data_IF_230317249553
#
_entry.id   IF_230317249553
#
_cell.length_a   1.000
_cell.length_b   1.000
_cell.length_c   1.000
_cell.angle_alpha   90.00
_cell.angle_beta   90.00
_cell.angle_gamma   90.00
#
_symmetry.space_group_name_H-M   'P 1'
#
loop_
_entity.id
_entity.type
_entity.pdbx_description
1 polymer ?
#
# COMPACT_ATOMS: atom_id res chain seq x y z
N UNK A 1 -15.03 -5.45 6.09
CA UNK A 1 -14.28 -5.79 6.50
C UNK A 1 -12.64 -5.33 5.90
N UNK A 2 -12.55 -5.69 5.11
CA UNK A 2 -11.09 -5.51 4.49
C UNK A 2 -11.01 -3.48 4.14
N UNK A 3 -11.87 -3.17 3.50
CA UNK A 3 -11.81 -1.57 2.64
C UNK A 3 -12.10 -0.23 3.73
N UNK A 4 -13.45 -1.12 4.43
CA UNK A 4 -13.95 -0.15 5.30
C UNK A 4 -13.50 -0.48 6.41
N UNK A 5 -13.74 -1.27 7.46
CA UNK A 5 -12.78 -1.37 8.61
C UNK A 5 -11.43 -1.78 8.47
N UNK A 6 -10.96 -1.35 7.56
CA UNK A 6 -9.34 -1.73 7.66
C UNK A 6 -8.72 -2.77 8.41
N UNK A 7 -9.39 -3.99 8.70
CA UNK A 7 -8.81 -4.88 9.42
C UNK A 7 -7.43 -5.27 8.74
N UNK A 8 -6.37 -5.77 9.95
CA UNK A 8 -4.94 -6.47 9.38
C UNK A 8 -4.95 -7.94 9.59
N UNK A 9 -6.02 -8.94 10.47
CA UNK A 9 -6.13 -10.24 10.88
C UNK A 9 -7.49 -10.65 10.21
N UNK A 10 -7.70 -11.71 10.68
CA UNK A 10 -9.17 -12.17 9.56
C UNK A 10 -9.74 -12.48 11.51
N UNK A 11 -9.03 -12.46 12.59
CA UNK A 11 -9.72 -12.64 13.85
C UNK A 11 -10.54 -11.35 14.25
N UNK A 12 -9.90 -10.43 13.26
CA UNK A 12 -11.07 -9.10 13.71
C UNK A 12 -12.53 -9.25 13.22
N UNK A 13 -12.52 -9.87 12.24
CA UNK A 13 -13.70 -10.39 11.31
C UNK A 13 -14.54 -11.18 12.56
N UNK A 14 -15.17 -10.40 13.57
CA UNK A 14 -15.86 -10.89 14.62
C UNK A 14 -17.45 -11.36 14.20
N UNK A 15 -17.84 -11.19 12.97
CA UNK A 15 -18.89 -11.62 12.31
C UNK A 15 -19.06 -13.16 11.74
N UNK A 16 -17.95 -13.31 11.66
CA UNK A 16 -17.33 -14.93 10.44
C UNK A 16 -16.90 -16.00 11.74
N UNK A 17 -17.49 -17.25 11.11
CA UNK A 17 -17.08 -18.35 11.68
C UNK A 17 -16.21 -18.76 12.32
N UNK A 18 -15.60 -19.20 13.18
CA UNK A 18 -13.97 -19.72 13.26
C UNK A 18 -13.50 -20.73 12.64
N UNK A 19 -14.59 -21.48 12.02
CA UNK A 19 -13.89 -22.65 10.71
C UNK A 19 -13.74 -21.71 9.50
N UNK A 20 -14.72 -20.43 9.40
CA UNK A 20 -13.81 -19.47 8.24
C UNK A 20 -12.68 -18.83 8.59
N UNK A 21 -12.31 -18.47 9.55
CA UNK A 21 -11.35 -17.84 9.48
C UNK A 21 -10.39 -18.75 9.59
N UNK A 22 -10.12 -19.97 10.59
CA UNK A 22 -9.24 -20.49 10.23
C UNK A 22 -8.43 -21.28 8.94
N UNK A 23 -9.98 -21.25 8.05
CA UNK A 23 -9.34 -21.70 6.57
C UNK A 23 -9.49 -20.15 5.62
N UNK A 24 -9.05 -19.11 6.37
CA UNK A 24 -9.27 -17.84 5.40
C UNK A 24 -7.59 -17.76 5.75
N UNK A 25 -6.94 -18.08 7.31
CA UNK A 25 -5.69 -17.74 7.77
C UNK A 25 -4.70 -18.91 7.18
N UNK A 26 -5.27 -20.30 6.61
CA UNK A 26 -4.50 -21.44 5.70
C UNK A 26 -4.17 -21.06 4.50
N UNK A 27 -4.93 -19.91 3.70
CA UNK A 27 -4.79 -19.86 2.28
C UNK A 27 -4.76 -18.55 1.90
N UNK A 28 -5.18 -17.64 2.61
CA UNK A 28 -4.86 -16.21 2.27
C UNK A 28 -4.23 -15.34 3.23
N UNK A 29 -3.49 -14.10 2.65
CA UNK A 29 -2.99 -12.91 3.38
C UNK A 29 -4.00 -12.17 3.43
N UNK A 30 -4.22 -11.14 4.60
CA UNK A 30 -5.32 -9.76 4.43
C UNK A 30 -4.33 -8.33 4.04
N UNK A 31 -2.99 -8.37 4.08
CA UNK A 31 -2.30 -7.33 3.84
C UNK A 31 -0.65 -8.34 3.61
N UNK A 32 -0.10 -8.32 2.20
CA UNK A 32 1.21 -8.90 1.70
C UNK A 32 2.25 -7.90 2.59
N UNK A 33 2.15 -7.09 2.18
CA UNK A 33 3.23 -5.66 2.64
C UNK A 33 3.55 -5.19 3.78
N UNK A 34 4.76 -5.17 4.10
CA UNK A 34 5.41 -4.84 5.42
C UNK A 34 5.91 -3.15 5.34
N UNK A 35 5.54 -2.10 6.28
CA UNK A 35 6.11 -1.13 6.23
C UNK A 35 7.50 -1.19 7.22
N UNK A 36 8.62 -0.45 5.98
CA UNK A 36 9.99 -0.35 6.53
C UNK A 36 10.19 0.50 7.03
N UNK A 37 9.86 1.84 6.68
CA UNK A 37 9.96 3.06 6.50
C UNK A 37 8.83 3.94 6.18
N UNK A 38 8.47 5.16 6.94
CA UNK A 38 7.80 6.25 6.81
C UNK A 38 8.84 7.56 7.05
N UNK A 39 8.27 8.36 6.41
CA UNK A 39 9.23 9.69 6.13
C UNK A 39 8.08 10.73 6.20
N UNK A 40 7.39 11.69 6.83
CA UNK A 40 6.80 12.91 6.95
C UNK A 40 7.49 14.28 6.60
N UNK A 41 7.33 14.69 5.28
CA UNK A 41 7.76 16.25 5.03
C UNK A 41 6.86 17.12 5.26
N UNK A 42 7.62 18.32 5.75
CA UNK A 42 7.10 19.46 6.19
C UNK A 42 6.01 19.81 5.55
N UNK A 43 5.75 19.89 4.25
CA UNK A 43 4.32 19.90 3.46
C UNK A 43 3.26 18.83 3.66
N UNK A 44 3.07 18.03 4.46
CA UNK A 44 2.59 17.45 4.88
C UNK A 44 2.50 15.50 3.98
N UNK A 45 3.24 15.81 3.10
CA UNK A 45 3.89 14.60 2.27
C UNK A 45 4.17 13.20 2.57
N UNK A 46 3.36 12.01 2.74
CA UNK A 46 4.41 11.37 3.43
C UNK A 46 5.12 9.99 2.76
N UNK A 47 6.10 9.82 2.62
CA UNK A 47 6.93 8.41 1.87
C UNK A 47 6.79 7.07 2.70
N UNK A 48 6.46 6.29 2.24
CA UNK A 48 6.37 4.71 2.52
C UNK A 48 7.18 3.96 1.70
N UNK A 49 8.21 3.59 2.40
CA UNK A 49 8.86 2.73 1.99
C UNK A 49 8.51 0.77 2.39
N UNK A 50 7.65 -0.14 1.61
CA UNK A 50 7.07 -1.41 1.49
C UNK A 50 7.86 -2.43 1.34
N UNK A 51 8.17 -3.30 1.89
CA UNK A 51 8.66 -4.63 1.68
C UNK A 51 7.64 -5.59 1.32
N UNK A 52 8.11 -5.92 -0.11
CA UNK A 52 7.05 -7.44 -0.68
C UNK A 52 7.53 -8.53 0.05
N UNK A 53 6.29 -9.87 -0.41
CA UNK A 53 6.68 -10.59 0.26
C UNK A 53 7.97 -11.77 -0.49
N UNK A 54 8.71 -11.37 -1.66
CA UNK A 54 10.04 -11.32 -2.42
C UNK A 54 11.27 -10.61 -1.58
N UNK A 55 10.83 -9.96 -0.56
CA UNK A 55 11.91 -9.20 0.17
C UNK A 55 12.33 -7.67 -0.87
N UNK A 56 11.59 -7.77 -2.19
CA UNK A 56 11.55 -6.41 -2.80
C UNK A 56 11.25 -5.31 -2.28
N UNK A 57 11.81 -3.86 -2.20
CA UNK A 57 11.58 -2.82 -1.89
C UNK A 57 10.16 -1.94 -2.80
N UNK A 58 9.24 -1.27 -2.68
CA UNK A 58 8.60 -0.57 -3.36
C UNK A 58 8.41 0.67 -2.72
N UNK A 59 7.86 1.90 -3.57
CA UNK A 59 7.57 3.05 -2.57
C UNK A 59 5.87 3.46 -2.90
N UNK A 60 5.45 4.22 -1.67
CA UNK A 60 4.03 4.86 -1.47
C UNK A 60 3.88 6.28 -1.89
N UNK A 61 3.46 6.90 -2.15
CA UNK A 61 3.54 8.43 -1.70
C UNK A 61 2.27 8.39 -1.79
N UNK A 62 1.93 9.40 -0.34
CA UNK A 62 1.04 10.16 0.11
C UNK A 62 1.03 11.65 -0.20
N UNK A 63 0.25 12.46 -1.09
CA UNK A 63 0.11 13.73 -1.05
C UNK A 63 -1.30 14.33 -0.83
N UNK A 64 -0.81 15.76 0.25
CA UNK A 64 -1.65 16.58 0.36
C UNK A 64 -2.14 17.48 -1.12
N UNK A 65 -3.34 17.51 -1.15
CA UNK A 65 -3.63 18.19 -2.90
C UNK A 65 -4.98 19.18 -2.35
N UNK A 66 -5.15 20.26 -3.23
CA UNK A 66 -6.48 21.24 -2.39
C UNK A 66 -7.57 20.44 -2.73
N UNK A 67 -7.68 19.39 -3.70
CA UNK A 67 -8.93 18.93 -4.17
C UNK A 67 -8.87 17.57 -3.39
N UNK A 68 -8.05 16.94 -2.53
CA UNK A 68 -8.10 15.81 -2.04
C UNK A 68 -6.38 15.36 -1.91
N UNK A 69 -6.83 13.92 -1.08
CA UNK A 69 -5.78 13.29 -0.83
C UNK A 69 -5.34 12.38 -1.73
N UNK A 70 -4.03 12.47 -2.08
CA UNK A 70 -3.34 11.41 -3.52
C UNK A 70 -2.78 10.36 -2.98
N UNK A 71 -2.90 9.29 -3.42
CA UNK A 71 -1.68 8.41 -3.73
C UNK A 71 -1.13 7.96 -4.68
N UNK A 72 0.00 7.99 -5.15
CA UNK A 72 1.18 7.47 -6.18
C UNK A 72 1.03 6.25 -5.73
N UNK A 73 0.75 5.35 -6.33
CA UNK A 73 1.35 3.96 -6.54
C UNK A 73 1.86 3.21 -7.33
N UNK A 74 2.98 2.59 -7.12
CA UNK A 74 3.75 1.90 -7.66
C UNK A 74 2.87 0.38 -8.31
N UNK A 75 3.53 -0.15 -9.49
CA UNK A 75 3.05 -0.73 -10.03
C UNK A 75 3.62 -2.43 -10.79
N UNK A 76 5.28 -2.18 -10.57
CA UNK A 76 6.28 -2.53 -11.04
C UNK A 76 7.23 -2.45 -10.24
N UNK A 77 8.08 -3.76 -10.27
CA UNK A 77 9.31 -3.29 -9.14
C UNK A 77 10.26 -2.94 -10.48
N UNK A 78 10.97 -1.91 -10.78
CA UNK A 78 11.99 -1.83 -11.47
C UNK A 78 11.16 -1.29 -12.72
N UNK A 79 11.54 -0.33 -13.97
CA UNK A 79 11.10 -0.14 -15.47
C UNK A 79 11.70 -0.37 -16.62
N UNK A 80 11.50 -1.02 -17.48
CA UNK A 80 12.39 -1.46 -18.81
C UNK A 80 11.56 -0.75 -19.60
N UNK A 81 11.22 0.58 -19.80
CA UNK A 81 11.17 2.03 -20.16
C UNK A 81 12.56 2.39 -20.73
N UNK A 82 13.42 2.51 -19.77
CA UNK A 82 14.72 3.15 -19.70
C UNK A 82 14.94 4.74 -19.51
N UNK A 83 14.06 5.60 -19.20
CA UNK A 83 14.10 7.07 -18.97
C UNK A 83 15.11 7.12 -17.83
N UNK A 84 16.12 7.90 -18.48
CA UNK A 84 17.76 8.24 -17.95
C UNK A 84 17.31 9.29 -16.84
N UNK A 85 16.05 10.08 -16.87
CA UNK A 85 16.20 10.80 -15.78
C UNK A 85 15.08 9.92 -14.21
N UNK A 86 14.73 8.98 -14.62
CA UNK A 86 14.25 8.43 -13.79
C UNK A 86 14.47 7.14 -12.96
N UNK A 87 14.46 7.24 -11.93
CA UNK A 87 15.21 6.69 -10.90
C UNK A 87 14.89 5.13 -11.29
N UNK A 88 13.89 4.51 -11.25
CA UNK A 88 13.14 3.35 -11.78
C UNK A 88 13.07 3.04 -12.91
N UNK A 89 13.64 3.90 -13.88
CA UNK A 89 14.12 3.83 -15.04
C UNK A 89 15.40 3.34 -15.57
N UNK A 90 16.47 3.62 -14.11
CA UNK A 90 18.04 2.88 -14.11
C UNK A 90 17.89 1.76 -13.45
N UNK A 91 16.92 1.01 -13.25
CA UNK A 91 16.91 -0.52 -13.09
C UNK A 91 15.50 -1.12 -14.03
N UNK A 92 16.31 -2.38 -14.56
CA UNK A 92 15.70 -3.09 -15.45
C UNK A 92 14.54 -3.26 -14.65
N UNK A 93 13.71 -3.58 -14.84
CA UNK A 93 12.00 -4.50 -14.51
C UNK A 93 12.19 -5.66 -13.85
N UNK A 94 11.76 -5.98 -12.78
CA UNK A 94 11.94 -7.46 -12.07
C UNK A 94 10.97 -7.94 -12.27
N UNK A 95 9.73 -7.74 -12.16
CA UNK A 95 8.48 -7.92 -12.30
C UNK A 95 7.01 -7.07 -12.53
N UNK A 96 5.99 -7.69 -12.44
CA UNK A 96 4.99 -6.58 -12.28
C UNK A 96 4.21 -7.31 -10.72
N UNK A 97 3.61 -5.92 -9.84
CA UNK A 97 2.83 -6.58 -8.77
C UNK A 97 1.79 -6.97 -8.82
N UNK A 98 1.11 -7.87 -8.38
CA UNK A 98 0.03 -8.62 -8.37
C UNK A 98 -1.29 -7.43 -7.23
N UNK A 99 -2.62 -7.69 -7.95
CA UNK A 99 -3.70 -6.50 -7.57
C UNK A 99 -3.36 -6.71 -5.95
N UNK A 100 -3.27 -7.82 -4.76
CA UNK A 100 -3.39 -7.53 -3.83
C UNK A 100 -2.38 -5.93 -3.08
N UNK A 101 -0.95 -6.56 -3.97
CA UNK A 101 0.09 -5.73 -3.47
C UNK A 101 -0.40 -3.79 -4.14
N UNK A 102 -0.92 -3.63 -4.98
CA UNK A 102 -1.00 -2.64 -5.25
C UNK A 102 -2.32 -2.46 -4.21
N UNK A 103 -3.44 -3.12 -4.22
CA UNK A 103 -4.65 -2.59 -3.05
C UNK A 103 -3.64 -1.99 -1.85
N UNK A 104 -3.20 -3.26 -1.51
CA UNK A 104 -2.33 -2.76 -0.32
C UNK A 104 -1.56 -1.81 0.26
N UNK A 105 -0.72 -1.18 -1.20
CA UNK A 105 -0.43 0.21 -0.31
C UNK A 105 -1.43 1.57 -0.42
N UNK A 106 -2.65 1.27 -1.10
CA UNK A 106 -3.71 2.26 -0.30
C UNK A 106 -4.20 1.91 0.56
N UNK A 107 -4.39 0.80 1.10
CA UNK A 107 -5.02 0.57 1.92
C UNK A 107 -4.01 0.72 3.43
N UNK A 108 -3.02 0.50 3.51
CA UNK A 108 -1.91 1.05 4.70
C UNK A 108 -1.42 2.29 4.28
N UNK A 109 -1.94 3.43 3.34
CA UNK A 109 -1.67 4.73 3.70
C UNK A 109 -3.08 4.84 4.51
N UNK A 110 -4.65 4.58 3.34
CA UNK A 110 -5.88 4.83 4.94
C UNK A 110 -5.70 4.29 6.22
N UNK A 111 -4.95 3.19 6.41
CA UNK A 111 -5.03 2.93 7.73
C UNK A 111 -4.12 3.83 8.33
N UNK A 112 -3.01 4.75 8.13
CA UNK A 112 -2.15 5.53 8.92
C UNK A 112 -3.19 6.67 9.49
N UNK A 113 -4.37 6.85 8.15
CA UNK A 113 -5.45 8.21 9.05
C UNK A 113 -6.10 7.38 10.10
N UNK A 114 -6.47 6.10 10.06
CA UNK A 114 -6.84 5.37 11.31
C UNK A 114 -6.21 5.66 12.66
N UNK A 115 -5.32 5.25 12.42
CA UNK A 115 -4.02 5.13 13.52
C UNK A 115 -4.26 6.45 14.35
N UNK A 116 -3.99 7.96 13.54
CA UNK A 116 -3.94 8.68 14.04
C UNK A 116 -5.10 9.60 14.53
N UNK A 117 -6.31 8.81 14.67
CA UNK A 117 -7.62 9.33 14.73
C UNK A 117 -8.56 10.09 13.57
N UNK A 118 -8.32 10.52 12.63
CA UNK A 118 -7.95 12.02 11.69
C UNK A 118 -9.14 10.57 10.63
N UNK A 119 -9.90 11.50 10.21
CA UNK A 119 -11.20 11.22 9.37
C UNK A 119 -11.27 12.00 8.09
N UNK A 120 -9.57 11.03 7.34
CA UNK A 120 -9.79 11.51 6.05
C UNK A 120 -9.64 10.85 5.55
N UNK A 121 -9.86 10.74 4.23
CA UNK A 121 -10.14 9.90 3.08
C UNK A 121 -9.21 10.06 2.13
N UNK A 122 -8.01 8.46 1.60
CA UNK A 122 -7.87 8.80 -0.04
C UNK A 122 -9.04 9.06 -0.59
N UNK A 123 -8.73 10.32 -1.41
CA UNK A 123 -9.89 10.27 -2.63
C UNK A 123 -8.81 10.27 -3.99
N UNK A 124 -7.99 10.32 -4.14
CA UNK A 124 -7.40 10.02 -5.57
C UNK A 124 -6.23 9.04 -5.29
N UNK A 125 -6.53 8.30 -7.25
CA UNK A 125 -5.22 7.22 -6.71
C UNK A 125 -4.49 7.61 -8.08
N UNK A 126 -3.12 7.64 -8.00
CA UNK A 126 -1.74 8.22 -9.08
C UNK A 126 -0.98 6.74 -9.82
N UNK A 127 -1.09 6.30 -10.58
CA UNK A 127 0.04 5.27 -11.24
C UNK A 127 0.89 6.02 -11.80
N UNK A 128 2.01 6.31 -10.96
CA UNK A 128 3.18 6.89 -11.28
C UNK A 128 4.38 6.48 -10.77
N UNK A 129 3.94 5.66 -9.45
CA UNK A 129 5.54 4.90 -8.95
C UNK A 129 6.21 3.53 -9.59
#
# INVERSE_FOLDING_TARGET
WLYRKRVQTFEEMTNLSKDLIAKLNEQFVVNPLKQRIVQESADGTVKYLFELPDGMLIETVLMRQHYGLSVCVTTQVGCNIGCTFCASGLIKKQRDLNNGEIVAQIMLVQKYFDERGQDERVSHIVVMG
#
